data_IF_496172262800
#
_entry.id   IF_496172262800
#
_cell.length_a   1.000
_cell.length_b   1.000
_cell.length_c   1.000
_cell.angle_alpha   90.00
_cell.angle_beta   90.00
_cell.angle_gamma   90.00
#
_symmetry.space_group_name_H-M   'P 1'
#
loop_
_entity.id
_entity.type
_entity.pdbx_description
1 polymer ?
#
# COMPACT_ATOMS: atom_id res chain seq x y z
N UNK A 1 16.86 -19.40 11.15
CA UNK A 1 15.95 -20.02 11.34
C UNK A 1 15.03 -19.86 9.56
N UNK A 2 15.57 -20.78 9.17
CA UNK A 2 14.89 -20.52 7.18
C UNK A 2 13.79 -21.75 7.24
N UNK A 3 12.92 -20.73 6.41
CA UNK A 3 11.74 -21.49 5.99
C UNK A 3 11.57 -22.58 4.70
N UNK A 4 11.56 -23.99 5.37
CA UNK A 4 11.26 -25.06 4.54
C UNK A 4 10.27 -24.87 3.74
N UNK A 5 9.55 -24.52 3.67
CA UNK A 5 8.08 -24.40 3.02
C UNK A 5 7.91 -23.28 2.34
N UNK A 6 7.13 -22.95 1.37
CA UNK A 6 6.22 -22.10 0.67
C UNK A 6 4.90 -21.49 1.74
N UNK A 7 5.43 -20.43 2.30
CA UNK A 7 4.32 -19.83 2.95
C UNK A 7 2.96 -19.87 2.87
N UNK A 8 2.36 -21.03 4.48
CA UNK A 8 0.73 -21.25 3.71
C UNK A 8 0.42 -20.74 2.71
N UNK A 9 0.50 -18.91 2.68
CA UNK A 9 -0.66 -18.45 2.17
C UNK A 9 -0.26 -18.70 -0.03
N UNK A 10 1.18 -19.06 0.32
CA UNK A 10 1.49 -19.12 -1.47
C UNK A 10 0.22 -20.32 -1.66
N UNK A 11 -0.13 -21.50 -1.05
CA UNK A 11 -0.71 -22.90 -1.17
C UNK A 11 -2.04 -21.88 -1.51
N UNK A 12 -2.48 -21.36 -0.76
CA UNK A 12 -4.32 -20.70 -0.47
C UNK A 12 -4.41 -20.22 -1.93
N UNK A 13 -3.79 -19.01 -1.82
CA UNK A 13 -3.45 -17.72 -2.67
C UNK A 13 -3.42 -17.81 -4.73
N UNK A 14 -2.38 -18.68 -4.57
CA UNK A 14 -2.18 -19.43 -6.06
C UNK A 14 -3.23 -19.95 -6.64
N UNK A 15 -3.81 -21.20 -6.23
CA UNK A 15 -4.65 -21.90 -6.53
C UNK A 15 -6.26 -20.76 -7.04
N UNK A 16 -6.43 -19.92 -6.55
CA UNK A 16 -7.45 -19.13 -6.45
C UNK A 16 -7.19 -18.11 -7.68
N UNK A 17 -6.40 -17.24 -7.61
CA UNK A 17 -5.82 -16.37 -8.76
C UNK A 17 -5.41 -17.20 -10.04
N UNK A 18 -4.93 -18.44 -9.92
CA UNK A 18 -5.68 -19.18 -11.53
C UNK A 18 -6.71 -19.24 -11.93
N UNK A 19 -7.70 -20.13 -10.55
CA UNK A 19 -9.18 -20.39 -10.89
C UNK A 19 -10.04 -19.21 -11.53
N UNK A 20 -9.26 -17.82 -11.21
CA UNK A 20 -10.05 -16.65 -11.01
C UNK A 20 -9.28 -16.06 -12.48
N UNK A 21 -8.37 -16.61 -13.34
CA UNK A 21 -7.93 -15.56 -14.74
C UNK A 21 -6.79 -14.65 -13.92
N UNK A 22 -6.82 -14.29 -13.05
CA UNK A 22 -5.86 -13.86 -12.29
C UNK A 22 -4.29 -13.57 -12.69
N UNK A 23 -3.66 -13.08 -13.10
CA UNK A 23 -2.06 -12.78 -13.16
C UNK A 23 -1.37 -12.93 -11.81
N UNK A 24 -0.88 -14.34 -11.75
CA UNK A 24 -0.15 -14.69 -10.53
C UNK A 24 0.87 -13.50 -10.11
N UNK A 25 0.13 -12.58 -8.23
CA UNK A 25 1.19 -12.09 -7.70
C UNK A 25 1.75 -12.60 -6.48
N UNK A 26 2.71 -12.11 -5.77
CA UNK A 26 3.36 -12.81 -4.57
C UNK A 26 2.29 -11.82 -3.49
N UNK A 27 1.68 -12.63 -2.50
CA UNK A 27 1.04 -11.98 -1.47
C UNK A 27 1.56 -10.59 -0.78
N UNK A 28 2.90 -10.62 -0.88
CA UNK A 28 3.30 -9.24 -0.06
C UNK A 28 3.29 -8.10 -0.95
N UNK A 29 2.52 -8.09 -2.31
CA UNK A 29 2.39 -7.11 -3.06
C UNK A 29 0.94 -6.49 -3.12
N UNK A 30 0.25 -7.25 -2.11
CA UNK A 30 -1.53 -7.04 -1.46
C UNK A 30 -0.92 -6.23 -0.88
N UNK A 31 -0.12 -6.41 0.34
CA UNK A 31 0.49 -4.80 1.34
C UNK A 31 0.98 -3.75 0.71
N UNK A 32 1.78 -4.05 -0.69
CA UNK A 32 2.15 -2.27 -1.16
C UNK A 32 0.83 -2.17 -1.87
N UNK A 33 0.20 -1.98 -2.39
CA UNK A 33 -1.29 -1.95 -2.98
C UNK A 33 -2.21 -1.59 -2.16
N UNK A 34 -2.31 -1.77 -0.83
CA UNK A 34 -2.76 -1.05 0.50
C UNK A 34 -2.44 -0.25 0.93
N UNK A 35 -0.99 0.42 1.12
CA UNK A 35 -0.07 1.20 1.80
C UNK A 35 -0.80 2.40 0.21
N UNK A 36 -0.35 2.05 -0.62
CA UNK A 36 -0.44 3.14 -1.87
C UNK A 36 -2.38 3.34 -1.58
N UNK A 37 -2.91 2.52 -2.06
CA UNK A 37 -4.42 3.05 -2.08
C UNK A 37 -4.61 3.91 -0.74
N UNK A 38 -4.22 3.42 0.39
CA UNK A 38 -4.30 4.60 1.44
C UNK A 38 -3.69 5.74 1.19
N UNK A 39 -2.30 5.62 1.27
CA UNK A 39 -1.91 7.04 0.74
C UNK A 39 -2.93 8.13 -0.64
N UNK A 40 -3.52 7.15 -1.22
CA UNK A 40 -4.10 7.95 -2.58
C UNK A 40 -5.54 8.61 -2.01
N UNK A 41 -5.88 7.89 -0.96
CA UNK A 41 -7.27 8.41 -0.42
C UNK A 41 -7.33 9.75 0.64
N UNK A 42 -5.66 9.88 0.90
CA UNK A 42 -5.22 10.95 1.62
C UNK A 42 -5.45 10.91 3.07
N UNK A 43 -5.07 9.35 3.31
CA UNK A 43 -5.33 8.98 4.80
C UNK A 43 -4.13 9.06 5.80
N UNK A 44 -4.42 9.45 7.01
CA UNK A 44 -2.89 9.80 7.75
C UNK A 44 -2.12 8.96 7.56
N UNK A 45 -1.01 9.45 7.38
CA UNK A 45 0.25 8.50 7.55
C UNK A 45 1.10 7.81 8.75
N UNK A 46 0.37 8.44 10.08
CA UNK A 46 0.40 7.33 11.30
C UNK A 46 0.27 6.54 11.59
N UNK A 47 -1.72 6.03 10.87
CA UNK A 47 -1.98 5.51 11.15
C UNK A 47 -1.88 4.64 9.66
N UNK A 48 -1.30 4.46 8.55
CA UNK A 48 -1.17 3.69 7.77
C UNK A 48 0.13 2.84 8.62
N UNK A 49 1.42 3.57 8.90
CA UNK A 49 2.23 3.17 9.17
C UNK A 49 2.14 2.03 10.54
N UNK A 50 1.24 2.48 11.66
CA UNK A 50 0.87 1.53 12.42
C UNK A 50 0.29 0.25 12.18
N UNK A 51 -0.53 0.29 11.27
CA UNK A 51 -1.29 -0.85 10.27
C UNK A 51 -0.44 -2.07 9.72
N UNK A 52 0.76 -1.05 9.03
CA UNK A 52 1.53 -2.28 8.46
C UNK A 52 3.10 -2.49 8.96
N UNK A 53 2.84 -1.40 10.72
CA UNK A 53 3.83 -2.32 11.39
C UNK A 53 5.14 -1.66 11.34
N UNK A 54 5.17 -0.48 10.90
CA UNK A 54 6.70 0.30 10.33
C UNK A 54 6.27 1.91 10.92
N UNK A 55 7.82 2.14 10.92
CA UNK A 55 7.64 4.09 10.83
C UNK A 55 7.18 4.43 9.56
N UNK A 56 6.65 5.63 9.84
CA UNK A 56 6.36 6.61 8.63
C UNK A 56 7.33 7.00 8.08
N UNK A 57 8.62 7.32 8.54
CA UNK A 57 9.73 7.11 7.46
C UNK A 57 10.11 6.07 6.62
N UNK A 58 9.71 5.20 7.10
CA UNK A 58 9.83 3.41 6.08
C UNK A 58 8.55 4.09 4.64
N UNK A 59 7.26 4.35 5.35
CA UNK A 59 6.33 4.63 4.47
C UNK A 59 6.49 5.27 3.19
N UNK A 60 6.93 6.54 3.93
CA UNK A 60 7.16 7.80 2.43
C UNK A 60 8.31 7.52 2.17
N UNK A 61 9.46 6.74 2.45
CA UNK A 61 10.49 6.59 1.95
C UNK A 61 10.39 5.53 0.40
N UNK A 62 9.21 4.51 0.87
CA UNK A 62 8.60 4.13 -0.40
C UNK A 62 7.97 4.42 -1.17
N UNK A 63 6.57 5.00 -0.69
CA UNK A 63 5.52 5.12 -1.82
C UNK A 63 5.17 7.01 -1.77
N UNK A 64 6.11 7.52 -1.33
CA UNK A 64 5.56 9.18 -1.00
C UNK A 64 5.68 9.67 -2.76
N UNK A 65 7.21 9.19 -3.59
CA UNK A 65 7.37 9.63 -4.94
C UNK A 65 6.22 9.34 -5.70
N UNK A 66 4.82 8.22 -5.68
CA UNK A 66 3.58 7.86 -6.17
C UNK A 66 2.56 8.76 -6.04
N UNK A 67 2.62 9.88 -4.94
CA UNK A 67 1.53 10.51 -4.95
C UNK A 67 1.88 12.01 -5.54
N UNK A 68 2.73 12.19 -5.99
CA UNK A 68 3.01 13.54 -6.79
C UNK A 68 2.00 13.85 -8.36
N UNK A 69 1.40 14.67 -8.37
CA UNK A 69 1.57 15.48 -9.85
C UNK A 69 0.55 16.28 -10.28
N UNK A 70 -1.29 15.43 -9.82
CA UNK A 70 -2.54 16.16 -10.19
C UNK A 70 -2.72 16.46 -8.45
N UNK A 71 -2.41 16.00 -7.71
CA UNK A 71 -3.12 15.97 -6.21
C UNK A 71 -2.63 17.60 -5.63
N UNK A 72 -1.51 17.84 -5.96
CA UNK A 72 -0.84 19.31 -5.48
C UNK A 72 -1.42 20.59 -5.11
N UNK A 73 -2.63 20.30 -6.25
CA UNK A 73 -3.70 21.41 -6.33
C UNK A 73 -4.53 21.57 -5.37
N UNK A 74 -5.40 20.05 -5.10
CA UNK A 74 -5.71 19.45 -4.14
C UNK A 74 -5.65 19.82 -2.79
N UNK A 75 -4.24 19.77 -2.15
CA UNK A 75 -3.99 20.10 -1.45
C UNK A 75 -3.61 21.22 -0.70
N UNK A 76 -3.20 22.53 -2.00
CA UNK A 76 -3.09 24.05 -1.54
C UNK A 76 -4.95 24.67 -1.54
N UNK A 77 -6.26 23.83 -2.14
CA UNK A 77 -7.32 23.87 -1.95
C UNK A 77 -7.75 23.86 -0.67
N UNK A 78 -6.86 22.85 -0.32
CA UNK A 78 -7.76 22.96 1.71
C UNK A 78 -7.08 24.30 2.50
N UNK A 79 -5.97 25.03 2.06
CA UNK A 79 -5.79 25.98 2.67
C UNK A 79 -7.00 27.44 2.06
N UNK A 80 -7.12 27.44 1.08
CA UNK A 80 -8.23 28.36 0.40
C UNK A 80 -9.32 28.59 1.42
N UNK A 81 -10.23 27.27 1.91
CA UNK A 81 -11.14 27.44 2.67
C UNK A 81 -11.32 28.18 3.79
N UNK A 82 -10.12 28.44 4.07
CA UNK A 82 -10.19 29.42 5.75
C UNK A 82 -10.20 31.09 5.94
N UNK A 83 -10.00 31.54 4.20
CA UNK A 83 -10.43 32.97 4.73
C UNK A 83 -11.99 32.99 4.62
#
# INVERSE_FOLDING_TARGET
>A
MWIQEPSVTIRHLKPVLQALGIRERRQYDTRHTYATMCLMSGMNPAFIASQLGHSVDMLLSTYAKWISSTSDWRELDKLAVRV
#
